data_IF_271244331546
#
_entry.id   IF_271244331546
#
_cell.length_a   1.000
_cell.length_b   1.000
_cell.length_c   1.000
_cell.angle_alpha   90.00
_cell.angle_beta   90.00
_cell.angle_gamma   90.00
#
_symmetry.space_group_name_H-M   'P 1'
#
loop_
_entity.id
_entity.type
_entity.pdbx_description
1 polymer ?
#
# COMPACT_ATOMS: atom_id res chain seq x y z
N UNK A 1 -2.03 18.07 20.57
CA UNK A 1 -1.38 19.34 19.96
C UNK A 1 0.38 19.54 20.00
N UNK A 2 1.54 19.62 19.41
CA UNK A 2 2.34 19.97 19.82
C UNK A 2 2.52 21.78 19.33
N UNK A 3 2.44 22.19 18.50
CA UNK A 3 2.69 23.39 17.86
C UNK A 3 1.75 23.50 16.20
N UNK A 4 1.32 25.14 15.63
CA UNK A 4 0.54 25.61 14.94
C UNK A 4 1.28 26.15 14.21
N UNK A 5 1.40 26.09 12.58
CA UNK A 5 2.15 26.89 11.94
C UNK A 5 1.30 27.59 11.06
N UNK A 6 0.82 29.07 11.09
CA UNK A 6 0.52 30.52 10.34
C UNK A 6 0.92 30.57 9.18
N UNK A 7 -0.22 30.09 7.76
CA UNK A 7 0.74 30.62 6.77
C UNK A 7 -0.52 31.84 6.35
N UNK A 8 -0.85 32.98 6.20
CA UNK A 8 -2.07 33.11 5.80
C UNK A 8 -3.06 33.17 6.89
N UNK A 9 -4.15 32.65 6.56
CA UNK A 9 -5.18 32.45 6.99
C UNK A 9 -5.25 30.95 7.32
N UNK A 10 -4.57 30.14 7.20
CA UNK A 10 -4.39 28.99 6.93
C UNK A 10 -3.61 28.31 8.13
N UNK A 11 -3.61 27.17 9.36
CA UNK A 11 -2.79 26.76 10.11
C UNK A 11 -2.86 25.56 9.64
N UNK A 12 -1.35 24.93 9.99
CA UNK A 12 -0.88 23.71 9.61
C UNK A 12 -0.78 22.81 11.11
N UNK A 13 -1.72 21.93 11.50
CA UNK A 13 -1.30 21.75 13.17
C UNK A 13 -0.41 20.39 12.84
N UNK A 14 0.63 20.49 14.06
CA UNK A 14 1.56 19.53 14.66
C UNK A 14 0.58 18.61 15.51
N UNK A 15 0.91 17.53 15.84
CA UNK A 15 -0.04 16.96 16.81
C UNK A 15 0.30 16.20 17.04
N UNK A 16 0.59 15.03 17.83
CA UNK A 16 0.94 13.70 17.94
C UNK A 16 -0.14 12.71 18.43
N UNK A 17 -0.85 11.74 18.06
CA UNK A 17 -2.02 10.96 17.99
C UNK A 17 -1.50 9.57 18.78
N UNK A 18 -2.26 9.28 19.72
CA UNK A 18 -1.74 7.79 20.18
C UNK A 18 -3.16 6.55 19.75
N UNK A 19 -2.73 5.36 19.30
CA UNK A 19 -3.95 4.79 19.16
C UNK A 19 -3.84 3.37 19.97
N UNK A 20 -4.57 3.60 21.45
CA UNK A 20 -4.47 2.71 22.31
C UNK A 20 -4.76 1.11 21.72
N UNK A 21 -5.44 0.22 20.37
CA UNK A 21 -5.06 -0.27 19.95
C UNK A 21 -4.27 -1.87 20.74
N UNK A 22 -3.33 -1.88 21.40
CA UNK A 22 -2.48 -2.53 22.12
C UNK A 22 -1.45 -2.84 21.28
N UNK A 23 -0.66 -3.44 21.64
CA UNK A 23 1.12 -3.99 21.07
C UNK A 23 0.33 -5.13 20.25
N UNK A 24 0.53 -5.43 18.87
CA UNK A 24 0.61 -6.35 18.14
C UNK A 24 1.99 -6.94 17.35
N UNK A 25 2.53 -8.62 18.23
CA UNK A 25 3.92 -9.10 17.87
C UNK A 25 4.15 -8.66 16.16
N UNK A 26 3.38 -8.54 15.44
CA UNK A 26 3.63 -8.23 13.89
C UNK A 26 4.02 -7.03 13.88
N UNK A 27 3.09 -5.88 14.67
CA UNK A 27 3.08 -4.36 14.36
C UNK A 27 4.33 -4.09 14.34
N UNK A 28 4.95 -3.06 13.79
CA UNK A 28 6.14 -2.30 13.60
C UNK A 28 6.05 -0.95 13.93
N UNK A 29 6.53 -0.23 14.66
CA UNK A 29 6.46 0.84 15.43
C UNK A 29 6.55 1.90 14.14
N UNK A 30 5.73 2.92 14.15
CA UNK A 30 6.09 3.74 12.92
C UNK A 30 7.13 4.95 13.49
N UNK A 31 6.86 6.16 12.87
CA UNK A 31 8.11 7.09 12.62
C UNK A 31 8.62 7.45 14.00
N UNK A 32 7.03 7.75 15.09
CA UNK A 32 7.32 8.07 16.32
C UNK A 32 6.81 7.40 17.33
N UNK A 33 6.93 6.15 17.19
CA UNK A 33 7.18 4.74 18.32
C UNK A 33 5.91 3.81 17.97
N UNK A 34 5.50 3.00 18.78
CA UNK A 34 4.46 2.62 18.75
C UNK A 34 3.00 2.90 19.45
N UNK A 35 2.03 2.41 18.16
CA UNK A 35 0.68 3.31 18.54
C UNK A 35 0.75 4.83 18.35
N UNK A 36 2.10 5.51 18.19
CA UNK A 36 1.80 6.88 17.79
C UNK A 36 2.09 7.26 16.67
N UNK A 37 0.97 8.23 16.07
CA UNK A 37 1.12 8.66 14.47
C UNK A 37 1.78 10.41 15.08
N UNK A 38 1.98 10.74 14.32
CA UNK A 38 2.70 12.66 13.97
C UNK A 38 1.84 12.63 12.61
N UNK A 39 0.41 13.62 13.04
CA UNK A 39 -0.53 14.54 12.29
C UNK A 39 -0.25 15.57 11.88
N UNK A 40 0.79 15.88 10.85
CA UNK A 40 1.46 17.34 10.14
C UNK A 40 1.40 17.26 8.71
N UNK A 41 1.29 16.01 7.92
CA UNK A 41 1.06 15.64 6.44
C UNK A 41 -0.28 14.79 5.96
N UNK A 42 0.19 14.00 5.45
CA UNK A 42 -0.74 13.08 5.17
C UNK A 42 -0.59 12.11 3.91
N UNK A 43 -1.53 11.16 3.50
CA UNK A 43 -1.47 9.80 3.01
C UNK A 43 -2.65 9.61 1.94
N UNK A 44 -2.05 8.73 0.71
CA UNK A 44 -2.92 8.14 0.38
C UNK A 44 -2.61 6.92 0.28
N UNK A 45 -3.16 5.64 0.95
CA UNK A 45 -2.91 4.44 0.79
C UNK A 45 -3.50 3.48 0.13
N UNK A 46 -2.83 2.35 -0.67
CA UNK A 46 -3.90 1.70 -1.55
C UNK A 46 -4.22 0.10 -0.87
N UNK A 47 -5.25 -0.30 -0.80
CA UNK A 47 -5.71 -1.16 -0.89
C UNK A 47 -6.28 -2.33 -2.26
N UNK A 48 -4.65 -3.27 -2.38
CA UNK A 48 -4.69 -3.71 -4.05
C UNK A 48 -6.10 -4.73 -3.87
N UNK A 49 -6.90 -4.59 -4.35
CA UNK A 49 -8.20 -5.55 -4.99
C UNK A 49 -7.59 -6.47 -6.67
N UNK A 50 -7.02 -7.21 -6.18
CA UNK A 50 -6.79 -8.41 -7.16
C UNK A 50 -5.42 -8.30 -7.80
N UNK A 51 -5.01 -7.47 -8.88
CA UNK A 51 -3.71 -6.90 -9.70
C UNK A 51 -3.71 -5.07 -8.99
N UNK A 52 -2.85 -4.93 -9.07
CA UNK A 52 -2.45 -3.16 -8.63
C UNK A 52 -3.69 -2.60 -10.10
N UNK A 53 -4.11 -1.61 -10.07
CA UNK A 53 -5.26 -0.98 -10.89
C UNK A 53 -4.18 -0.43 -12.08
N UNK A 54 -2.77 -0.19 -11.29
CA UNK A 54 -1.73 0.49 -12.42
C UNK A 54 -0.82 -0.40 -12.89
N UNK A 55 -1.54 -1.80 -12.94
CA UNK A 55 -0.83 -2.88 -13.33
C UNK A 55 -0.29 -3.22 -14.81
N UNK A 56 1.04 -2.88 -14.96
CA UNK A 56 1.59 -3.24 -16.50
C UNK A 56 2.83 -3.82 -16.39
N UNK A 57 2.77 -4.96 -16.69
CA UNK A 57 4.10 -5.79 -17.37
C UNK A 57 4.50 -5.74 -18.31
N UNK A 58 6.14 -4.97 -18.70
CA UNK A 58 6.94 -5.10 -19.65
C UNK A 58 7.69 -6.53 -19.50
N UNK A 59 7.17 -7.72 -20.30
CA UNK A 59 8.34 -8.60 -20.32
C UNK A 59 9.01 -8.10 -21.76
N UNK A 60 9.87 -8.81 -21.92
CA UNK A 60 11.13 -8.52 -23.23
C UNK A 60 10.31 -8.74 -24.41
N UNK A 61 9.09 -8.87 -24.33
CA UNK A 61 8.31 -8.96 -26.15
C UNK A 61 7.10 -7.84 -25.78
N UNK A 62 6.44 -8.18 -25.29
CA UNK A 62 5.13 -7.59 -24.65
C UNK A 62 4.97 -6.35 -23.38
N UNK A 63 4.12 -5.97 -23.80
CA UNK A 63 3.30 -4.78 -22.63
C UNK A 63 1.84 -5.32 -22.44
N UNK A 64 1.85 -5.63 -21.26
CA UNK A 64 0.95 -6.02 -20.39
C UNK A 64 -0.19 -5.18 -19.85
N UNK A 65 -0.59 -5.12 -20.49
CA UNK A 65 -1.93 -4.44 -19.31
C UNK A 65 -2.95 -4.72 -18.53
N UNK A 66 -2.65 -4.98 -17.44
CA UNK A 66 -3.45 -6.28 -16.32
C UNK A 66 -4.00 -5.63 -16.08
N UNK A 67 -3.68 -4.07 -14.91
CA UNK A 67 -4.50 -3.75 -14.04
C UNK A 67 -5.46 -3.36 -14.81
N UNK A 68 -6.98 -2.66 -13.53
CA UNK A 68 -7.91 -2.18 -14.14
C UNK A 68 -8.27 -0.79 -14.76
N UNK A 69 -7.30 -0.13 -14.45
CA UNK A 69 -6.87 1.51 -14.95
C UNK A 69 -7.21 1.35 -17.10
N UNK A 70 -6.89 0.04 -16.98
CA UNK A 70 -6.21 -0.24 -18.52
C UNK A 70 -7.49 -1.10 -19.21
N UNK A 71 -8.70 -1.64 -18.30
CA UNK A 71 -9.60 -2.48 -18.68
C UNK A 71 -11.14 -2.35 -18.20
N UNK A 72 -10.90 -0.74 -17.53
CA UNK A 72 -12.48 -0.11 -16.88
C UNK A 72 -13.47 -0.13 -18.15
N UNK A 73 -13.05 0.60 -18.88
CA UNK A 73 -14.02 0.90 -20.47
C UNK A 73 -14.83 -0.25 -20.63
N UNK A 74 -14.13 -1.55 -20.87
CA UNK A 74 -13.95 -2.88 -21.55
C UNK A 74 -15.52 -2.97 -20.67
N UNK A 75 -16.04 -2.87 -19.55
CA UNK A 75 -17.14 -3.27 -18.80
C UNK A 75 -18.52 -2.15 -19.24
N UNK A 76 -18.16 -1.12 -19.90
CA UNK A 76 -19.27 -0.75 -20.39
C UNK A 76 -19.85 -0.69 -21.49
N UNK A 77 -19.30 -2.07 -21.88
CA UNK A 77 -19.35 -2.05 -23.60
C UNK A 77 -20.31 -3.15 -23.27
N UNK A 78 -21.63 -2.84 -24.14
CA UNK A 78 -22.97 -3.64 -24.31
C UNK A 78 -22.74 -5.00 -24.61
N UNK A 79 -21.99 -5.74 -25.56
CA UNK A 79 -21.46 -7.48 -25.84
C UNK A 79 -20.62 -7.67 -25.05
N UNK A 80 -20.20 -6.71 -23.50
CA UNK A 80 -19.64 -7.66 -23.00
C UNK A 80 -20.50 -8.83 -22.22
N UNK A 81 -19.96 -10.10 -21.74
CA UNK A 81 -20.53 -10.75 -20.95
C UNK A 81 -19.94 -11.96 -20.20
N UNK A 82 -20.44 -12.72 -19.42
CA UNK A 82 -19.52 -13.70 -18.39
C UNK A 82 -18.98 -14.68 -18.76
N UNK A 83 -18.85 -14.74 -20.55
CA UNK A 83 -17.75 -15.86 -21.00
C UNK A 83 -17.18 -14.79 -21.70
N UNK A 84 -16.82 -13.46 -21.90
CA UNK A 84 -15.60 -12.60 -22.17
C UNK A 84 -14.74 -12.04 -21.05
N UNK A 85 -15.81 -12.34 -19.76
CA UNK A 85 -14.53 -11.68 -18.57
C UNK A 85 -13.98 -13.32 -18.48
N UNK A 86 -14.65 -14.30 -18.13
CA UNK A 86 -14.07 -15.43 -18.23
C UNK A 86 -12.57 -15.63 -19.10
N UNK A 87 -12.78 -15.89 -20.15
CA UNK A 87 -11.79 -15.36 -21.07
C UNK A 87 -10.27 -14.48 -20.86
N UNK A 88 -10.80 -13.19 -20.64
CA UNK A 88 -9.73 -12.27 -20.23
C UNK A 88 -8.92 -12.78 -18.87
N UNK A 89 -10.18 -12.68 -17.45
CA UNK A 89 -9.23 -13.41 -16.81
C UNK A 89 -8.35 -14.71 -16.30
N UNK A 90 -9.04 -15.90 -17.37
CA UNK A 90 -8.35 -16.78 -17.53
C UNK A 90 -7.24 -16.88 -18.40
N UNK A 91 -6.54 -16.33 -19.00
CA UNK A 91 -5.25 -16.10 -19.60
C UNK A 91 -3.90 -16.59 -19.14
N UNK A 92 -3.11 -17.49 -19.80
CA UNK A 92 -2.12 -18.11 -18.78
C UNK A 92 -1.38 -17.40 -18.20
N UNK A 93 -0.99 -15.95 -18.85
CA UNK A 93 -0.58 -14.72 -17.91
C UNK A 93 -0.30 -13.82 -17.15
N UNK A 94 -1.67 -14.23 -16.15
CA UNK A 94 -2.27 -13.15 -15.46
C UNK A 94 -3.23 -12.41 -16.02
N UNK A 95 -4.71 -12.40 -16.31
CA UNK A 95 -5.35 -11.88 -17.30
C UNK A 95 -5.83 -10.81 -16.60
N UNK A 96 -6.50 -9.84 -17.47
CA UNK A 96 -7.05 -8.66 -17.08
C UNK A 96 -7.72 -8.10 -15.56
N UNK A 97 -7.47 -7.41 -14.68
CA UNK A 97 -7.74 -7.11 -13.40
C UNK A 97 -9.02 -6.61 -13.68
N UNK A 98 -10.53 -7.10 -13.19
CA UNK A 98 -11.89 -5.90 -13.43
C UNK A 98 -12.33 -5.95 -11.88
N UNK A 99 -11.32 -5.51 -10.56
CA UNK A 99 -11.84 -5.22 -9.70
C UNK A 99 -10.55 -4.07 -9.35
N UNK A 100 -11.32 -2.81 -9.06
CA UNK A 100 -10.57 -1.64 -8.60
C UNK A 100 -10.28 -1.38 -7.10
N UNK A 101 -8.93 -0.71 -6.98
CA UNK A 101 -8.65 -0.74 -6.02
C UNK A 101 -9.41 0.01 -5.18
N UNK A 102 -9.10 -0.16 -3.88
CA UNK A 102 -9.15 0.55 -2.78
C UNK A 102 -8.01 2.02 -2.63
N UNK A 103 -8.63 3.12 -2.44
CA UNK A 103 -7.51 4.32 -2.27
C UNK A 103 -7.93 4.88 -0.78
N UNK A 104 -7.84 4.86 0.24
CA UNK A 104 -7.64 5.77 1.32
C UNK A 104 -7.07 6.80 2.12
N UNK A 105 -7.70 7.80 1.78
CA UNK A 105 -6.45 9.05 2.24
C UNK A 105 -7.22 9.63 3.57
N UNK A 106 -6.37 10.04 4.54
CA UNK A 106 -5.92 10.62 5.24
C UNK A 106 -4.94 11.54 5.39
N UNK A 107 -5.62 13.45 5.85
CA UNK A 107 -4.59 14.45 5.69
C UNK A 107 -5.40 15.36 6.46
N UNK A 108 -4.69 16.15 7.49
CA UNK A 108 -5.59 16.83 8.55
C UNK A 108 -6.81 16.35 8.86
N UNK A 109 -7.76 17.03 8.86
CA UNK A 109 -9.17 16.64 8.86
C UNK A 109 -10.34 15.96 8.43
N UNK A 110 -9.17 15.55 7.20
CA UNK A 110 -9.87 14.58 5.63
C UNK A 110 -9.21 13.20 6.10
N UNK A 111 -10.66 12.61 5.92
CA UNK A 111 -10.33 11.38 5.77
C UNK A 111 -11.41 10.41 4.89
N UNK A 112 -10.89 9.82 4.08
CA UNK A 112 -12.37 9.10 3.39
C UNK A 112 -11.34 7.85 2.29
N UNK A 113 -12.25 7.82 1.34
CA UNK A 113 -11.70 6.63 0.21
C UNK A 113 -11.99 7.18 -1.31
N UNK A 114 -11.47 6.80 -2.24
CA UNK A 114 -11.85 6.66 -3.19
C UNK A 114 -11.14 5.88 -4.32
N UNK A 115 -12.01 5.31 -5.81
CA UNK A 115 -11.86 3.96 -6.62
C UNK A 115 -12.08 4.70 -7.88
N UNK A 116 -11.35 3.94 -8.89
CA UNK A 116 -11.55 3.97 -10.29
C UNK A 116 -12.86 3.55 -10.49
N UNK A 117 -14.24 4.39 -11.36
CA UNK A 117 -15.16 3.91 -11.97
C UNK A 117 -14.68 3.28 -13.52
N UNK A 118 -15.57 2.60 -14.01
CA UNK A 118 -15.60 2.10 -15.42
C UNK A 118 -15.35 3.04 -16.40
N UNK A 119 -15.57 3.96 -15.96
CA UNK A 119 -15.82 5.44 -16.85
C UNK A 119 -14.31 6.27 -16.76
N UNK A 120 -13.48 6.07 -16.27
CA UNK A 120 -12.26 5.91 -15.41
C UNK A 120 -12.16 8.08 -14.73
N UNK A 121 -13.48 7.80 -13.93
CA UNK A 121 -13.95 8.77 -13.20
C UNK A 121 -13.79 8.21 -11.73
N UNK A 122 -12.74 9.09 -10.96
CA UNK A 122 -13.21 8.63 -9.52
C UNK A 122 -13.86 8.95 -8.54
N UNK A 123 -14.65 7.81 -8.13
CA UNK A 123 -15.59 7.73 -7.29
C UNK A 123 -15.38 7.89 -5.62
N UNK A 124 -15.33 9.64 -5.35
CA UNK A 124 -15.21 9.51 -3.56
C UNK A 124 -16.11 9.09 -2.64
N UNK A 125 -15.66 8.77 -1.31
CA UNK A 125 -16.62 8.39 -0.11
C UNK A 125 -16.02 9.38 0.81
N UNK A 126 -16.71 10.37 0.88
CA UNK A 126 -15.96 11.13 1.81
C UNK A 126 -17.53 12.00 2.75
N UNK A 127 -17.27 12.36 4.06
CA UNK A 127 -18.21 13.24 4.59
C UNK A 127 -17.98 14.73 4.54
N UNK A 128 -17.21 15.15 3.70
CA UNK A 128 -16.87 16.52 3.18
C UNK A 128 -16.64 16.40 1.59
N UNK A 129 -17.16 16.85 0.71
CA UNK A 129 -16.45 17.61 -0.30
C UNK A 129 -15.50 17.51 -1.11
N UNK A 130 -14.47 16.45 -1.25
CA UNK A 130 -13.27 16.20 -2.06
C UNK A 130 -13.01 15.59 -3.46
N UNK A 131 -12.35 16.63 -4.03
CA UNK A 131 -12.65 15.60 -5.72
C UNK A 131 -11.35 15.95 -5.71
N UNK A 132 -11.08 14.38 -6.42
CA UNK A 132 -9.55 13.45 -6.39
C UNK A 132 -9.60 13.83 -8.58
N UNK A 133 -8.28 13.94 -8.45
CA UNK A 133 -7.93 14.44 -10.23
C UNK A 133 -6.55 13.06 -9.70
N UNK A 134 -6.46 12.56 -11.08
CA UNK A 134 -5.14 12.09 -11.60
C UNK A 134 -4.63 12.42 -13.00
N UNK A 135 -3.17 13.01 -12.70
CA UNK A 135 -2.57 13.37 -13.87
C UNK A 135 -2.20 12.49 -15.52
N UNK A 136 -2.40 11.41 -15.20
CA UNK A 136 -2.61 10.52 -15.85
C UNK A 136 -0.67 10.12 -16.29
N UNK A 137 -0.01 10.38 -15.58
CA UNK A 137 1.44 10.23 -15.03
C UNK A 137 1.70 9.16 -14.42
N UNK A 138 2.68 8.49 -14.91
CA UNK A 138 3.65 7.69 -14.69
C UNK A 138 4.56 7.40 -13.99
N UNK A 139 4.89 6.77 -13.17
CA UNK A 139 6.03 6.81 -12.06
C UNK A 139 6.93 5.72 -11.72
N UNK A 140 7.97 5.58 -12.39
CA UNK A 140 8.97 4.35 -12.51
C UNK A 140 9.45 4.08 -10.79
N UNK A 141 10.02 2.27 -10.74
CA UNK A 141 10.08 2.35 -9.75
C UNK A 141 11.26 2.69 -9.49
N UNK A 142 12.32 3.27 -8.22
CA UNK A 142 13.38 4.39 -7.83
C UNK A 142 14.74 3.04 -7.67
N UNK A 143 14.39 1.49 -8.00
CA UNK A 143 15.61 0.54 -7.81
C UNK A 143 15.36 -0.72 -8.47
N UNK A 144 16.28 -1.47 -9.02
CA UNK A 144 16.61 -2.31 -9.99
C UNK A 144 16.26 -3.96 -9.11
N UNK A 145 15.71 -4.58 -9.79
CA UNK A 145 15.01 -5.98 -9.65
C UNK A 145 16.36 -6.43 -9.74
N UNK A 146 17.11 -6.74 -8.62
CA UNK A 146 18.15 -7.94 -8.14
C UNK A 146 18.17 -9.37 -9.33
N UNK A 147 16.96 -9.68 -9.65
CA UNK A 147 17.43 -11.34 -10.43
C UNK A 147 16.52 -11.24 -12.03
N UNK A 148 17.78 -11.17 -13.18
CA UNK A 148 17.38 -11.09 -13.84
C UNK A 148 17.15 -12.40 -14.60
N UNK A 149 17.24 -13.47 -13.85
CA UNK A 149 17.06 -15.05 -14.13
C UNK A 149 15.54 -15.05 -14.30
N UNK A 150 15.04 -14.49 -14.24
CA UNK A 150 13.55 -14.49 -14.04
C UNK A 150 12.83 -13.99 -15.67
N UNK A 151 12.25 -14.55 -16.86
CA UNK A 151 11.50 -13.58 -17.77
C UNK A 151 10.62 -12.60 -17.53
N UNK A 152 10.46 -12.14 -16.55
CA UNK A 152 9.41 -11.46 -16.50
C UNK A 152 10.24 -10.08 -15.41
N UNK A 153 11.45 -9.37 -16.74
CA UNK A 153 12.22 -8.50 -15.64
C UNK A 153 11.42 -7.39 -16.16
N UNK A 154 9.84 -7.09 -15.67
CA UNK A 154 9.10 -6.45 -15.63
C UNK A 154 9.09 -5.50 -14.89
N UNK A 155 9.16 -4.13 -14.96
CA UNK A 155 8.52 -2.90 -13.96
C UNK A 155 7.24 -2.62 -14.15
N UNK A 156 6.81 -2.52 -13.44
CA UNK A 156 5.03 -2.18 -13.46
C UNK A 156 5.05 -0.66 -13.23
N UNK A 157 5.25 0.37 -14.00
CA UNK A 157 5.11 1.84 -13.52
C UNK A 157 4.10 1.96 -12.50
N UNK A 158 3.86 3.00 -11.32
CA UNK A 158 3.13 3.00 -10.97
C UNK A 158 2.12 4.49 -11.18
N UNK A 159 1.12 4.70 -10.39
CA UNK A 159 0.61 6.11 -11.11
C UNK A 159 1.27 7.22 -10.04
N UNK A 160 1.95 7.96 -10.59
CA UNK A 160 2.62 9.38 -10.26
C UNK A 160 2.44 9.84 -9.00
N UNK A 161 0.53 9.30 -8.54
CA UNK A 161 0.21 10.45 -7.41
C UNK A 161 -1.58 11.17 -7.82
N UNK A 162 -1.81 11.46 -7.10
CA UNK A 162 -3.22 12.28 -6.79
C UNK A 162 -3.08 13.88 -6.54
N UNK A 163 -4.01 14.92 -6.78
CA UNK A 163 -4.54 15.83 -6.50
C UNK A 163 -6.13 15.74 -5.91
N UNK A 164 -5.68 16.16 -4.48
CA UNK A 164 -7.63 16.23 -4.15
C UNK A 164 -7.57 17.63 -3.29
N UNK A 165 -8.48 18.20 -3.80
CA UNK A 165 -8.86 19.38 -4.35
C UNK A 165 -10.34 19.40 -2.75
N UNK A 166 -9.97 20.12 -1.96
CA UNK A 166 -11.37 20.55 -0.65
C UNK A 166 -12.12 21.36 -1.35
N UNK A 167 -13.19 21.68 -0.46
CA UNK A 167 -14.61 22.48 -0.85
C UNK A 167 -14.40 23.94 -1.17
N UNK A 168 -13.22 24.67 -0.17
CA UNK A 168 -12.48 26.12 -0.06
C UNK A 168 -11.74 26.25 -1.47
N UNK A 169 -11.27 25.06 -2.34
CA UNK A 169 -10.64 25.20 -3.36
C UNK A 169 -8.88 25.02 -3.21
N UNK A 170 -8.31 24.43 -1.84
CA UNK A 170 -7.00 24.50 -1.70
C UNK A 170 -6.65 23.09 -1.98
N UNK A 171 -5.75 22.89 -2.80
CA UNK A 171 -5.17 21.51 -3.13
C UNK A 171 -3.82 20.88 -2.65
N UNK A 172 -4.17 19.47 -2.49
CA UNK A 172 -3.66 18.45 -1.78
C UNK A 172 -2.83 17.76 -2.76
N UNK A 173 -1.49 17.60 -2.81
CA UNK A 173 -0.70 16.93 -3.74
C UNK A 173 -0.36 16.09 -3.07
N UNK A 174 -0.56 14.77 -4.05
CA UNK A 174 0.57 13.20 -3.17
C UNK A 174 1.09 12.75 -4.21
N UNK A 175 2.19 12.16 -3.99
CA UNK A 175 3.19 11.47 -4.48
C UNK A 175 3.64 13.25 -5.46
N UNK A 176 3.73 12.30 -6.78
CA UNK A 176 4.12 13.39 -7.99
C UNK A 176 6.10 13.11 -7.99
N UNK A 177 6.72 12.78 -6.56
CA UNK A 177 8.19 12.70 -6.57
C UNK A 177 8.59 11.67 -5.86
N UNK A 178 9.28 10.70 -6.66
CA UNK A 178 9.70 9.07 -6.11
C UNK A 178 9.84 8.69 -4.90
N UNK A 179 10.76 10.01 -4.12
CA UNK A 179 10.60 9.53 -2.35
C UNK A 179 9.64 9.96 -1.57
N UNK A 180 8.17 10.30 -2.30
CA UNK A 180 6.92 10.37 -1.46
C UNK A 180 6.36 9.15 -1.73
N UNK A 181 6.77 8.17 -2.59
CA UNK A 181 6.09 7.38 -3.08
C UNK A 181 6.48 5.76 -2.14
N UNK A 182 5.87 5.16 -1.31
CA UNK A 182 6.21 3.81 -0.30
C UNK A 182 5.85 2.52 -1.68
N UNK A 183 6.80 1.59 -1.57
CA UNK A 183 6.50 0.77 -2.62
C UNK A 183 6.57 -0.94 -1.52
N UNK A 184 6.02 -2.23 -1.63
CA UNK A 184 6.45 -3.24 -1.43
C UNK A 184 6.35 -4.05 -2.34
N UNK A 185 6.64 -5.84 -2.05
CA UNK A 185 6.46 -6.49 -2.83
C UNK A 185 6.55 -7.55 -1.75
N UNK A 186 5.53 -9.06 -2.37
CA UNK A 186 6.00 -10.27 -1.40
C UNK A 186 7.45 -10.72 -1.25
N UNK A 187 7.61 -10.47 -0.16
CA UNK A 187 8.70 -11.15 0.37
C UNK A 187 9.04 -12.74 0.18
N UNK A 188 8.16 -13.52 -0.05
CA UNK A 188 8.53 -14.79 -0.17
C UNK A 188 8.20 -15.11 -1.80
N UNK A 189 7.99 -14.27 -2.61
CA UNK A 189 7.54 -14.23 -4.06
C UNK A 189 8.52 -12.38 -4.61
N UNK A 190 9.47 -12.50 -4.14
CA UNK A 190 10.20 -11.56 -4.88
C UNK A 190 10.51 -12.07 -6.49
N UNK A 191 10.70 -13.40 -6.34
CA UNK A 191 11.71 -13.65 -8.11
C UNK A 191 10.25 -13.69 -9.32
N UNK A 192 8.72 -13.65 -8.45
CA UNK A 192 7.41 -14.11 -8.97
C UNK A 192 6.72 -12.46 -9.33
N UNK A 193 6.72 -11.90 -8.27
CA UNK A 193 6.19 -10.62 -8.14
C UNK A 193 7.09 -9.22 -8.53
N UNK A 194 6.06 -8.25 -8.79
CA UNK A 194 6.70 -6.84 -8.85
C UNK A 194 6.41 -5.67 -7.64
N UNK A 195 7.33 -4.89 -7.77
CA UNK A 195 7.14 -3.59 -6.99
C UNK A 195 6.05 -2.63 -6.98
N UNK A 196 5.14 -3.09 -6.35
CA UNK A 196 4.00 -2.08 -5.98
C UNK A 196 3.85 -0.72 -5.11
N UNK A 197 3.63 0.35 -6.09
CA UNK A 197 3.37 1.38 -4.61
C UNK A 197 2.09 1.47 -4.06
N UNK A 198 2.21 1.51 -2.68
CA UNK A 198 0.81 1.26 -1.86
C UNK A 198 0.88 2.01 -1.09
N UNK A 199 1.45 3.52 -1.04
CA UNK A 199 1.20 4.45 -0.26
C UNK A 199 2.05 6.20 -0.80
N UNK A 200 1.11 6.66 -0.97
CA UNK A 200 1.73 8.49 -1.97
C UNK A 200 1.11 9.54 -0.39
N UNK A 201 2.48 9.89 -0.34
CA UNK A 201 3.04 11.09 0.68
C UNK A 201 2.55 12.28 0.30
N UNK A 202 1.94 12.90 0.95
CA UNK A 202 1.67 14.83 0.84
C UNK A 202 3.28 15.34 0.16
N UNK A 203 3.48 16.05 -1.14
CA UNK A 203 4.39 17.00 -0.95
C UNK A 203 3.80 18.29 -0.85
N UNK A 204 2.96 18.59 -1.47
CA UNK A 204 2.36 19.80 -1.58
C UNK A 204 1.29 20.41 -1.14
N UNK A 205 0.86 21.74 -0.52
CA UNK A 205 -0.12 22.10 -0.21
C UNK A 205 -0.24 23.65 -1.03
N UNK A 206 -1.54 23.95 -2.03
CA UNK A 206 -1.17 24.61 -2.61
C UNK A 206 -2.60 25.63 -2.06
N UNK A 207 -2.86 26.29 -1.40
CA UNK A 207 -3.34 27.68 -0.57
C UNK A 207 -3.96 28.66 -1.65
N UNK A 208 -5.36 28.86 -2.00
CA UNK A 208 -6.68 29.16 -2.85
C UNK A 208 -5.47 31.08 -2.76
N UNK A 209 -4.69 31.39 -1.71
CA UNK A 209 -3.94 32.69 -1.75
C UNK A 209 -2.32 33.08 -2.72
N UNK A 210 -2.85 31.24 -3.49
CA UNK A 210 -1.59 30.78 -4.42
C UNK A 210 -0.04 30.85 -3.47
N UNK A 211 0.07 30.47 -2.26
CA UNK A 211 1.17 30.37 -0.98
C UNK A 211 0.94 28.66 -1.51
N UNK A 212 2.14 28.71 -1.11
CA UNK A 212 2.75 27.03 -1.05
C UNK A 212 3.44 26.36 -0.14
N UNK A 213 2.82 25.24 0.72
CA UNK A 213 3.97 24.65 1.33
C UNK A 213 4.11 23.17 1.02
N UNK A 214 5.41 23.18 1.22
CA UNK A 214 6.07 21.77 0.29
C UNK A 214 6.81 20.87 1.16
N UNK A 215 6.63 19.80 1.34
CA UNK A 215 6.64 18.43 2.51
C UNK A 215 8.16 17.11 0.98
N UNK A 216 9.14 17.41 1.80
CA UNK A 216 10.15 16.57 1.25
C UNK A 216 10.57 15.29 2.05
N UNK A 217 10.86 14.49 1.47
CA UNK A 217 10.92 13.09 2.28
C UNK A 217 12.33 12.25 1.69
N UNK A 218 12.53 11.28 2.70
CA UNK A 218 13.90 10.94 2.26
C UNK A 218 13.38 9.21 2.63
N UNK A 219 14.12 8.66 1.53
CA UNK A 219 14.00 6.58 1.15
C UNK A 219 14.56 6.65 2.04
N UNK A 220 14.00 5.23 2.62
CA UNK A 220 14.63 4.59 4.24
C UNK A 220 15.52 3.35 3.66
N UNK A 221 15.90 2.61 4.37
CA UNK A 221 16.37 1.04 3.85
C UNK A 221 15.32 0.35 3.93
N UNK A 222 15.17 -1.02 3.57
CA UNK A 222 14.32 -1.81 3.01
C UNK A 222 14.12 -2.21 4.85
N UNK A 223 12.58 -2.43 5.19
CA UNK A 223 11.64 -2.92 6.10
C UNK A 223 11.09 -4.51 5.77
N UNK A 224 11.79 -5.78 6.44
CA UNK A 224 10.79 -6.78 6.58
C UNK A 224 10.27 -6.90 7.45
N UNK A 225 8.49 -7.23 6.85
CA UNK A 225 7.78 -6.88 7.75
C UNK A 225 7.08 -8.51 7.29
N UNK A 226 7.23 -9.52 8.42
CA UNK A 226 7.13 -11.18 8.16
C UNK A 226 6.16 -11.65 9.69
N UNK A 227 4.95 -12.53 8.99
CA UNK A 227 3.63 -12.79 9.64
C UNK A 227 3.92 -14.69 9.67
N UNK A 228 4.42 -14.85 10.68
CA UNK A 228 4.15 -16.37 10.93
C UNK A 228 2.47 -17.07 11.28
N UNK A 229 1.85 -17.97 10.11
CA UNK A 229 0.35 -18.02 10.41
C UNK A 229 0.39 -19.96 10.75
N UNK A 230 0.32 -20.18 12.11
CA UNK A 230 0.00 -21.65 12.32
C UNK A 230 -1.50 -22.01 12.11
N UNK A 231 -1.45 -22.70 11.17
CA UNK A 231 -2.73 -23.93 11.25
C UNK A 231 -2.21 -25.08 10.98
N UNK A 232 -3.72 -25.04 12.72
CA UNK A 232 -3.29 -27.34 13.55
C UNK A 232 -4.75 -26.81 12.82
N UNK A 233 -4.91 -28.11 11.98
CA UNK A 233 -6.40 -28.79 11.70
C UNK A 233 -6.08 -29.65 12.75
N UNK A 234 -7.23 -29.61 13.86
CA UNK A 234 -8.06 -30.28 14.34
C UNK A 234 -8.81 -31.16 13.79
N UNK A 235 -7.97 -31.86 13.35
CA UNK A 235 -8.74 -33.36 12.25
C UNK A 235 -10.41 -33.69 12.82
N UNK A 236 -10.91 -33.82 12.08
CA UNK A 236 -12.46 -34.21 12.58
C UNK A 236 -12.59 -35.11 13.51
N UNK A 237 -13.45 -35.16 14.66
CA UNK A 237 -13.44 -36.36 15.64
C UNK A 237 -15.03 -37.23 15.20
N UNK A 238 -15.04 -37.82 14.69
CA UNK A 238 -16.23 -38.82 14.71
C UNK A 238 -16.15 -39.42 15.64
N UNK A 239 -17.31 -39.75 16.37
CA UNK A 239 -17.97 -40.25 17.36
C UNK A 239 -18.36 -41.29 16.78
N UNK A 240 -17.95 -42.80 16.59
CA UNK A 240 -18.23 -44.07 16.49
C UNK A 240 -19.51 -44.35 17.62
N UNK A 241 -20.64 -44.38 17.41
CA UNK A 241 -21.69 -45.00 17.96
C UNK A 241 -21.43 -46.23 18.22
N UNK A 242 -20.97 -47.26 19.28
CA UNK A 242 -20.50 -48.34 19.85
C UNK A 242 -20.94 -48.01 21.00
N UNK A 243 -21.87 -48.97 21.89
CA UNK A 243 -22.11 -48.88 23.39
C UNK A 243 -20.94 -49.95 23.97
N UNK A 244 -19.98 -48.55 24.37
CA UNK A 244 -18.78 -49.33 25.73
C UNK A 244 -17.86 -48.79 25.85
N UNK A 245 -17.37 -48.07 24.84
CA UNK A 245 -15.56 -47.42 24.89
C UNK A 245 -15.31 -46.43 24.33
N UNK A 246 -15.50 -45.06 24.97
CA UNK A 246 -14.99 -43.79 24.26
C UNK A 246 -13.41 -44.26 23.85
N UNK A 247 -12.88 -44.89 22.93
CA UNK A 247 -12.02 -45.06 22.15
C UNK A 247 -11.91 -43.28 21.28
N UNK A 248 -10.58 -42.66 22.20
CA UNK A 248 -10.68 -41.34 21.33
C UNK A 248 -9.22 -41.72 20.80
N UNK A 249 -9.76 -42.41 19.59
CA UNK A 249 -8.59 -42.43 18.48
C UNK A 249 -8.13 -41.40 18.25
N UNK A 250 -7.07 -41.04 18.07
CA UNK A 250 -5.72 -39.77 17.54
C UNK A 250 -5.81 -39.62 16.04
N UNK A 251 -6.63 -39.48 15.60
CA UNK A 251 -6.10 -39.48 13.82
C UNK A 251 -4.67 -38.52 13.74
N UNK A 252 -3.99 -38.94 13.29
CA UNK A 252 -2.70 -38.74 12.53
C UNK A 252 -2.88 -37.62 13.15
N UNK A 253 -1.95 -36.38 13.82
CA UNK A 253 -1.23 -34.88 12.86
C UNK A 253 -1.32 -34.97 11.23
N UNK A 254 -1.82 -34.73 10.79
CA UNK A 254 -1.30 -34.31 9.38
C UNK A 254 -0.42 -32.51 9.88
N UNK A 255 0.60 -32.91 9.21
CA UNK A 255 1.54 -31.72 9.53
C UNK A 255 0.86 -30.25 9.51
N UNK A 256 1.25 -29.61 10.41
CA UNK A 256 1.38 -27.79 11.03
C UNK A 256 2.16 -27.58 9.94
N UNK A 257 1.24 -26.93 9.16
CA UNK A 257 1.92 -26.03 8.15
C UNK A 257 1.90 -25.19 8.40
N UNK A 258 2.73 -24.41 8.97
CA UNK A 258 3.73 -23.10 8.94
C UNK A 258 3.74 -22.33 7.83
N UNK A 259 2.39 -21.13 7.74
CA UNK A 259 2.65 -20.77 6.22
C UNK A 259 3.61 -19.01 7.00
N UNK A 260 4.56 -18.81 6.29
CA UNK A 260 5.24 -17.93 6.45
C UNK A 260 4.39 -16.90 5.42
N UNK A 261 4.12 -15.92 5.67
CA UNK A 261 3.86 -14.31 4.66
C UNK A 261 4.75 -13.22 5.22
N UNK A 262 5.06 -12.58 4.25
CA UNK A 262 5.61 -11.14 4.71
C UNK A 262 5.86 -10.39 3.32
N UNK A 263 6.04 -9.09 3.47
CA UNK A 263 6.43 -8.14 3.03
C UNK A 263 7.84 -7.54 2.97
N UNK A 264 8.35 -7.07 1.76
CA UNK A 264 9.51 -6.01 1.68
C UNK A 264 9.22 -4.76 1.33
N UNK A 265 8.89 -4.20 2.24
CA UNK A 265 8.71 -2.70 2.36
C UNK A 265 9.84 -1.77 1.78
N UNK A 266 9.81 -0.82 0.68
CA UNK A 266 10.75 0.43 0.62
C UNK A 266 10.11 1.74 1.23
N UNK A 267 10.30 2.19 2.36
CA UNK A 267 9.66 3.19 3.27
C UNK A 267 10.55 4.66 3.01
N UNK A 268 9.30 5.70 3.07
CA UNK A 268 9.43 6.97 2.71
C UNK A 268 9.69 7.29 4.46
N UNK A 269 10.40 8.66 4.57
CA UNK A 269 9.86 9.36 6.08
C UNK A 269 10.06 11.07 5.33
N UNK A 270 9.38 11.60 6.26
CA UNK A 270 9.58 13.20 5.82
C UNK A 270 10.62 13.68 6.65
N UNK A 271 11.02 14.17 5.78
CA UNK A 271 12.29 15.16 6.16
C UNK A 271 12.57 16.50 6.46
N UNK A 272 11.21 17.24 5.40
CA UNK A 272 11.66 18.56 5.99
C UNK A 272 9.99 19.17 5.47
N UNK A 273 9.78 19.81 6.02
CA UNK A 273 8.54 20.90 5.65
C UNK A 273 8.83 22.63 5.05
N UNK A 274 8.87 23.08 4.09
CA UNK A 274 8.87 24.20 3.36
C UNK A 274 7.56 25.15 4.02
N UNK A 275 7.86 26.24 4.43
CA UNK A 275 6.76 27.07 4.31
C UNK A 275 7.09 28.32 3.57
N UNK A 276 6.74 29.67 3.44
CA UNK A 276 6.88 30.84 2.70
C UNK A 276 8.24 31.75 3.70
N UNK A 277 7.72 31.89 4.73
CA UNK A 277 8.28 32.05 5.94
C UNK A 277 9.37 31.13 6.84
N UNK A 278 9.45 29.74 6.60
CA UNK A 278 9.94 29.58 7.71
C UNK A 278 10.24 27.59 6.73
N UNK A 279 11.26 26.99 7.79
CA UNK A 279 11.21 25.54 7.43
C UNK A 279 11.19 24.82 8.86
N UNK A 280 10.54 23.29 8.73
CA UNK A 280 10.73 22.53 9.63
C UNK A 280 11.82 21.14 9.31
N UNK A 281 12.38 20.68 9.75
CA UNK A 281 13.03 19.68 9.51
C UNK A 281 13.40 18.58 10.52
N UNK A 282 12.93 17.46 10.25
CA UNK A 282 12.40 15.99 10.88
C UNK A 282 14.24 15.51 10.98
N UNK A 283 15.39 15.47 12.50
CA UNK A 283 15.85 14.24 12.51
C UNK A 283 15.20 12.99 12.95
N UNK A 284 16.21 12.09 12.51
CA UNK A 284 15.97 10.51 12.39
C UNK A 284 17.34 9.88 13.56
N UNK A 285 16.55 8.49 14.36
CA UNK A 285 17.95 8.29 14.81
C UNK A 285 16.97 6.42 14.81
N UNK A 286 18.31 5.43 14.37
CA UNK A 286 18.17 4.41 14.31
C UNK A 286 17.65 3.56 15.74
N UNK A 287 16.28 3.02 15.27
CA UNK A 287 15.96 2.06 16.45
C UNK A 287 16.56 0.98 16.36
N UNK A 288 16.29 0.46 17.80
CA UNK A 288 17.02 -1.12 17.72
C UNK A 288 15.76 -2.21 18.26
N UNK A 289 14.35 -1.56 18.77
CA UNK A 289 13.85 -2.21 19.34
C UNK A 289 12.99 -3.24 19.03
N UNK A 290 13.01 -3.60 17.50
CA UNK A 290 12.61 -4.53 16.94
C UNK A 290 13.12 -5.26 16.42
N UNK A 291 13.81 -6.33 16.72
CA UNK A 291 15.15 -7.26 15.79
C UNK A 291 14.32 -8.39 15.24
N UNK A 292 14.10 -8.91 14.06
CA UNK A 292 13.50 -10.49 13.72
C UNK A 292 14.77 -11.62 14.26
N UNK A 293 14.24 -12.61 14.63
CA UNK A 293 15.55 -13.32 14.84
C UNK A 293 16.58 -14.16 13.91
N UNK A 294 17.23 -13.67 13.40
CA UNK A 294 18.52 -14.45 12.26
C UNK A 294 18.26 -15.23 11.97
N UNK A 295 17.62 -16.69 12.42
CA UNK A 295 17.30 -17.91 12.85
C UNK A 295 16.46 -18.23 11.09
N UNK A 296 15.25 -17.20 11.48
CA UNK A 296 14.58 -17.09 10.12
C UNK A 296 14.83 -16.71 9.04
N UNK A 297 15.69 -15.83 8.71
CA UNK A 297 16.62 -15.52 7.50
C UNK A 297 17.56 -16.45 7.16
N UNK A 298 18.32 -17.30 8.19
CA UNK A 298 19.37 -18.14 7.73
C UNK A 298 19.36 -19.47 7.29
N UNK A 299 18.00 -19.96 7.31
CA UNK A 299 17.66 -21.44 6.95
C UNK A 299 16.55 -21.15 5.43
N UNK A 300 16.41 -20.39 5.01
CA UNK A 300 15.77 -20.77 3.89
C UNK A 300 15.78 -19.56 2.66
N UNK A 301 16.20 -18.32 2.73
CA UNK A 301 16.96 -17.51 1.83
C UNK A 301 18.02 -16.22 1.87
N UNK A 302 18.67 -16.76 1.65
CA UNK A 302 20.04 -16.11 1.46
C UNK A 302 19.99 -14.89 0.23
N UNK A 303 19.66 -13.70 0.71
CA UNK A 303 20.03 -12.34 0.22
C UNK A 303 21.15 -11.77 -0.47
#
# INVERSE_FOLDING_TARGET
PIYEVPVGDFKLPFSLHYHAAGIRPDQHPGWVGMGWNLNTGGVVSRTVKGKPDDCNVKNHTYLMNMGYYFHSETLNTPQWNTQDYLKETAQSHGGADFEPDEFDFNFLDYHGKFMLNSDKTWIVQCDRPVKVDFSGNWMDVPFEKANTAFQYSGYSPSFDGFTLTTEDGTQYIFGKERNAIEYSIGFFQQATDFWTATAWYLTKIILTNGQEITYTYERGDFINQMFISLYDDLGSFTFGGGILTPECSSSSHTAIEDSYQGSLISPVYLNRISFPECEITFAREVTTELRYSQDIYASQYML
#
